data_IF_732094144320
#
_entry.id   IF_732094144320
#
_cell.length_a   1.000
_cell.length_b   1.000
_cell.length_c   1.000
_cell.angle_alpha   90.00
_cell.angle_beta   90.00
_cell.angle_gamma   90.00
#
_symmetry.space_group_name_H-M   'P 1'
#
loop_
_entity.id
_entity.type
_entity.pdbx_description
1 polymer ?
#
# COMPACT_ATOMS: atom_id res chain seq x y z
N UNK A 1 3.73 19.73 -23.27
CA UNK A 1 4.84 20.13 -22.35
C UNK A 1 5.19 21.22 -22.60
N UNK A 2 4.89 21.96 -23.22
CA UNK A 2 5.05 23.56 -23.42
C UNK A 2 4.34 24.17 -22.04
N UNK A 3 3.11 24.06 -21.90
CA UNK A 3 2.81 24.26 -20.85
C UNK A 3 2.90 23.99 -19.27
N UNK A 4 3.44 22.59 -19.33
CA UNK A 4 4.14 22.19 -17.82
C UNK A 4 5.68 22.88 -17.43
N UNK A 5 6.42 23.32 -18.64
CA UNK A 5 7.67 23.63 -18.69
C UNK A 5 7.55 24.90 -18.26
N UNK A 6 6.44 26.13 -19.18
CA UNK A 6 6.14 26.92 -18.47
C UNK A 6 5.43 27.21 -17.02
N UNK A 7 4.79 26.06 -16.88
CA UNK A 7 4.74 25.88 -15.35
C UNK A 7 5.57 25.84 -13.99
N UNK A 8 6.30 24.99 -14.57
CA UNK A 8 7.59 24.92 -13.85
C UNK A 8 8.84 26.03 -13.81
N UNK A 9 8.73 27.07 -14.80
CA UNK A 9 9.16 28.50 -14.72
C UNK A 9 8.57 29.71 -13.84
N UNK A 10 7.16 29.25 -13.61
CA UNK A 10 6.45 30.28 -12.90
C UNK A 10 6.02 29.82 -11.87
N UNK A 11 6.49 28.54 -11.56
CA UNK A 11 6.00 28.11 -9.60
C UNK A 11 6.54 28.93 -9.02
N UNK A 12 5.56 29.15 -7.87
CA UNK A 12 5.44 29.57 -6.73
C UNK A 12 6.00 31.89 -7.33
N UNK A 13 5.93 32.02 -8.52
CA UNK A 13 6.38 33.37 -8.55
C UNK A 13 5.25 34.22 -7.87
N UNK A 14 4.09 34.13 -7.48
CA UNK A 14 3.31 34.80 -6.68
C UNK A 14 3.78 35.42 -5.58
N UNK A 15 4.30 33.86 -4.54
CA UNK A 15 5.03 33.79 -3.63
C UNK A 15 6.12 34.48 -3.36
N UNK A 16 7.05 34.70 -4.05
CA UNK A 16 8.06 35.00 -4.25
C UNK A 16 8.49 36.98 -4.20
N UNK A 17 9.06 37.25 -3.46
CA UNK A 17 9.54 39.36 -3.71
C UNK A 17 10.19 39.52 -4.95
N UNK A 18 9.84 40.54 -5.50
CA UNK A 18 10.76 40.80 -6.34
C UNK A 18 12.09 41.11 -6.54
N UNK A 19 12.56 41.01 -5.63
CA UNK A 19 14.13 40.73 -5.53
C UNK A 19 14.75 39.22 -5.99
N UNK A 20 13.52 38.23 -5.62
CA UNK A 20 13.89 37.28 -5.82
C UNK A 20 14.67 36.79 -7.12
N UNK A 21 16.30 36.72 -6.94
CA UNK A 21 16.27 36.26 -9.06
C UNK A 21 16.10 35.04 -9.64
N UNK A 22 15.65 33.94 -8.82
CA UNK A 22 15.93 32.87 -9.22
C UNK A 22 14.25 32.58 -8.81
N UNK A 23 13.49 32.36 -9.76
CA UNK A 23 12.12 32.10 -9.27
C UNK A 23 11.88 30.98 -10.65
N UNK A 24 10.80 30.25 -9.76
CA UNK A 24 10.14 28.58 -10.47
C UNK A 24 11.85 27.45 -10.05
N UNK A 25 11.28 26.52 -11.22
CA UNK A 25 11.76 24.92 -10.38
C UNK A 25 13.05 24.94 -12.04
N UNK A 26 14.10 24.97 -11.50
CA UNK A 26 15.44 24.23 -12.13
C UNK A 26 15.84 25.25 -13.51
N UNK A 27 16.43 24.98 -14.33
CA UNK A 27 17.04 25.49 -15.67
C UNK A 27 16.32 25.07 -16.36
N UNK A 28 16.39 25.88 -17.77
CA UNK A 28 15.51 25.12 -19.13
C UNK A 28 16.07 24.09 -19.42
N UNK A 29 17.38 23.72 -19.59
CA UNK A 29 18.26 22.52 -19.26
C UNK A 29 17.47 21.23 -18.37
N UNK A 30 17.46 21.43 -17.15
CA UNK A 30 17.23 20.45 -15.73
C UNK A 30 15.70 20.28 -16.17
N UNK A 31 14.56 21.29 -16.03
CA UNK A 31 13.44 21.15 -16.42
C UNK A 31 12.90 19.99 -17.70
N UNK A 32 13.49 19.80 -18.76
CA UNK A 32 13.23 18.87 -19.78
C UNK A 32 14.17 17.68 -19.56
N UNK A 33 14.86 17.56 -19.02
CA UNK A 33 15.39 15.88 -18.35
C UNK A 33 14.68 15.67 -17.13
N UNK A 34 14.06 16.60 -15.95
CA UNK A 34 13.29 15.90 -15.18
C UNK A 34 11.80 15.55 -15.80
N UNK A 35 11.21 16.20 -16.62
CA UNK A 35 9.95 15.82 -17.31
C UNK A 35 10.64 13.97 -18.18
N UNK A 36 11.42 14.21 -18.52
CA UNK A 36 11.74 12.90 -19.03
C UNK A 36 11.81 11.80 -18.36
N UNK A 37 12.55 11.95 -16.94
CA UNK A 37 13.16 11.07 -16.08
C UNK A 37 11.67 10.86 -15.05
N UNK A 38 10.49 11.79 -15.38
CA UNK A 38 9.31 11.10 -14.63
C UNK A 38 8.77 9.86 -15.54
N UNK A 39 8.78 10.15 -16.64
CA UNK A 39 8.16 9.13 -17.19
C UNK A 39 9.39 7.81 -18.09
N UNK A 40 10.25 8.17 -17.89
CA UNK A 40 10.93 6.70 -17.03
C UNK A 40 10.85 6.02 -15.91
N UNK A 41 10.65 7.00 -14.49
CA UNK A 41 10.57 6.15 -13.57
C UNK A 41 8.58 5.40 -13.69
N UNK A 42 8.18 5.55 -14.29
CA UNK A 42 6.64 5.60 -14.58
C UNK A 42 5.95 6.09 -13.61
N UNK A 43 6.23 7.35 -13.69
CA UNK A 43 5.57 8.41 -12.48
C UNK A 43 4.26 9.07 -13.43
N UNK A 44 5.03 9.36 -14.74
CA UNK A 44 3.91 10.12 -15.89
C UNK A 44 3.97 9.13 -16.97
N UNK A 45 2.84 9.41 -17.53
CA UNK A 45 2.96 9.03 -18.82
C UNK A 45 2.51 9.99 -19.98
N UNK A 46 3.15 9.63 -21.32
CA UNK A 46 2.45 10.35 -22.63
C UNK A 46 1.47 9.81 -22.96
N UNK A 47 0.48 10.42 -22.89
CA UNK A 47 -1.05 10.21 -23.78
C UNK A 47 -1.05 11.04 -25.49
N UNK A 48 -0.58 11.07 -26.01
CA UNK A 48 -1.01 11.62 -27.21
C UNK A 48 0.39 13.21 -26.73
N UNK A 49 -0.46 14.28 -26.97
CA UNK A 49 0.48 15.55 -26.54
C UNK A 49 0.38 15.66 -25.42
N UNK A 50 -0.85 15.07 -24.14
CA UNK A 50 -0.77 15.41 -22.68
C UNK A 50 0.29 14.54 -22.42
N UNK A 51 1.05 14.85 -21.13
CA UNK A 51 1.35 14.40 -20.45
C UNK A 51 0.15 14.05 -18.50
N UNK A 52 0.02 12.79 -18.33
CA UNK A 52 -0.61 12.41 -17.38
C UNK A 52 -0.13 11.98 -15.98
N UNK A 53 -0.49 12.07 -14.67
CA UNK A 53 0.24 11.67 -13.44
C UNK A 53 -0.47 9.81 -13.73
N UNK A 54 0.51 9.23 -13.16
CA UNK A 54 0.15 7.71 -13.40
C UNK A 54 -0.48 7.46 -11.85
N UNK A 55 -0.99 6.31 -11.90
CA UNK A 55 -1.57 5.98 -10.12
C UNK A 55 -0.09 5.94 -9.59
N UNK A 56 0.56 5.54 -9.54
CA UNK A 56 2.39 5.55 -8.84
C UNK A 56 2.13 6.84 -8.68
N UNK A 57 2.42 7.94 -9.28
CA UNK A 57 2.71 8.81 -9.38
C UNK A 57 1.87 9.75 -8.57
N UNK A 58 0.25 9.81 -8.27
CA UNK A 58 0.09 10.54 -7.82
C UNK A 58 -0.24 9.69 -6.04
N UNK A 59 -0.03 8.38 -5.94
CA UNK A 59 0.13 7.79 -4.71
C UNK A 59 1.68 8.23 -4.28
N UNK A 60 2.79 8.77 -4.83
CA UNK A 60 3.71 8.64 -4.17
C UNK A 60 3.63 10.69 -3.85
N UNK A 61 2.66 11.35 -4.64
CA UNK A 61 2.53 12.80 -3.99
C UNK A 61 1.39 12.73 -2.82
N UNK A 62 0.58 11.73 -2.41
CA UNK A 62 -0.34 11.68 -1.28
C UNK A 62 0.43 11.49 -0.04
N UNK A 63 1.46 11.02 0.18
CA UNK A 63 2.48 10.11 1.13
C UNK A 63 3.45 11.38 1.57
N UNK A 64 3.95 12.51 0.28
CA UNK A 64 5.08 12.80 1.04
C UNK A 64 4.66 14.05 1.66
N UNK A 65 5.57 14.21 2.29
CA UNK A 65 5.44 15.57 2.98
C UNK A 65 5.35 16.95 2.38
N UNK A 66 4.05 18.01 2.56
CA UNK A 66 3.64 18.94 2.11
C UNK A 66 4.78 19.96 1.53
N UNK A 67 5.67 20.30 2.65
CA UNK A 67 6.94 20.99 2.58
C UNK A 67 7.90 20.77 1.35
N UNK A 68 8.07 19.38 1.65
CA UNK A 68 9.01 18.86 0.32
C UNK A 68 8.09 18.61 -1.60
N UNK A 69 6.63 18.99 -0.95
CA UNK A 69 6.43 18.99 -2.38
C UNK A 69 6.08 20.58 -3.14
N UNK A 70 6.64 21.44 -2.13
CA UNK A 70 6.42 22.61 -2.22
C UNK A 70 7.43 23.31 -3.33
N UNK A 71 6.86 23.80 -4.06
CA UNK A 71 7.95 25.32 -5.24
C UNK A 71 8.59 25.88 -3.98
N UNK A 72 8.08 26.53 -3.41
CA UNK A 72 8.85 27.37 -3.12
C UNK A 72 10.25 26.89 -1.87
N UNK A 73 9.98 25.62 -1.77
CA UNK A 73 11.33 25.33 -0.29
C UNK A 73 12.27 25.16 -1.98
N UNK A 74 12.28 23.92 -2.92
CA UNK A 74 13.10 24.25 -4.06
C UNK A 74 13.53 25.90 -4.37
N UNK A 75 13.22 26.58 -5.06
CA UNK A 75 13.26 28.05 -5.00
C UNK A 75 14.46 28.38 -3.91
N UNK A 76 14.06 28.62 -2.61
CA UNK A 76 14.87 29.04 -1.93
C UNK A 76 16.49 28.35 -1.62
N UNK A 77 15.98 27.14 -2.10
CA UNK A 77 17.54 26.03 -2.31
C UNK A 77 17.98 26.72 -3.40
N UNK A 78 17.50 27.06 -4.35
CA UNK A 78 18.36 27.36 -5.66
C UNK A 78 18.93 28.96 -5.55
N UNK A 79 18.01 29.91 -5.08
CA UNK A 79 18.84 31.57 -4.45
C UNK A 79 19.87 30.74 -3.36
N UNK A 80 19.87 29.92 -2.05
CA UNK A 80 20.91 29.74 -1.30
C UNK A 80 21.90 29.00 -2.52
N UNK A 81 21.89 28.32 -3.47
CA UNK A 81 23.15 28.21 -4.06
C UNK A 81 23.63 29.00 -4.82
N UNK A 82 22.85 30.04 -5.90
CA UNK A 82 23.47 30.83 -6.03
C UNK A 82 24.04 32.32 -4.78
N UNK A 83 23.56 32.27 -3.85
CA UNK A 83 24.51 33.04 -2.78
C UNK A 83 25.88 32.51 -2.66
N UNK A 84 25.77 30.88 -2.95
CA UNK A 84 26.86 30.56 -2.68
C UNK A 84 27.73 30.48 -3.62
N UNK A 85 27.58 30.62 -4.89
CA UNK A 85 28.40 31.10 -6.41
C UNK A 85 29.03 32.25 -6.28
N UNK A 86 27.93 33.32 -5.24
CA UNK A 86 28.27 34.43 -5.54
C UNK A 86 29.27 35.04 -3.99
N UNK A 87 29.60 33.96 -3.17
CA UNK A 87 30.65 33.74 -2.21
C UNK A 87 29.86 34.29 -1.18
N UNK A 88 28.62 34.97 -0.89
CA UNK A 88 27.84 35.66 0.13
C UNK A 88 27.16 35.06 0.87
N UNK A 89 26.83 33.31 1.00
CA UNK A 89 27.30 32.27 1.72
C UNK A 89 28.29 31.08 1.42
N UNK A 90 28.46 30.71 2.74
CA UNK A 90 29.75 29.61 2.91
C UNK A 90 29.05 28.15 2.29
N UNK A 91 29.91 27.54 1.70
CA UNK A 91 29.04 26.14 1.26
C UNK A 91 28.92 25.14 2.31
N UNK A 92 29.97 25.59 3.41
CA UNK A 92 29.68 24.30 4.39
C UNK A 92 28.41 24.73 5.60
N UNK A 93 27.72 26.50 5.62
CA UNK A 93 26.82 26.96 6.06
C UNK A 93 25.53 26.36 5.27
N UNK A 94 25.89 26.13 3.95
CA UNK A 94 24.40 25.79 2.62
C UNK A 94 24.46 24.18 3.12
N UNK A 95 25.54 23.53 3.12
CA UNK A 95 25.40 22.03 3.33
C UNK A 95 25.04 21.23 4.58
N UNK A 96 25.32 22.62 5.69
CA UNK A 96 24.94 22.16 7.28
C UNK A 96 23.43 22.07 6.89
N UNK A 97 22.45 22.90 6.58
CA UNK A 97 21.15 23.24 6.15
C UNK A 97 20.57 22.10 5.41
N UNK A 98 20.94 21.42 4.58
CA UNK A 98 20.99 20.03 3.50
C UNK A 98 21.05 18.95 4.51
N UNK A 99 22.46 18.89 5.32
CA UNK A 99 21.92 17.74 6.07
C UNK A 99 20.57 17.50 7.43
N UNK A 100 20.42 18.93 7.74
CA UNK A 100 19.34 19.17 8.72
C UNK A 100 18.08 18.64 7.84
N UNK A 101 17.75 19.08 6.73
CA UNK A 101 16.44 19.23 6.13
C UNK A 101 16.80 17.41 5.86
N UNK A 102 17.82 16.85 5.19
CA UNK A 102 17.66 15.34 5.28
C UNK A 102 17.22 14.36 6.63
N UNK A 103 18.02 14.69 7.70
CA UNK A 103 17.50 14.37 9.22
C UNK A 103 16.26 14.58 9.33
N UNK A 104 15.23 15.66 8.99
CA UNK A 104 14.07 15.96 8.91
C UNK A 104 12.98 14.56 8.34
N UNK A 105 13.47 14.33 6.66
CA UNK A 105 13.35 14.06 5.91
C UNK A 105 13.27 12.20 6.54
N UNK A 106 14.50 11.67 6.74
CA UNK A 106 14.28 10.41 7.41
C UNK A 106 13.31 10.08 9.06
N UNK A 107 13.31 11.44 9.83
CA UNK A 107 12.24 11.60 10.73
C UNK A 107 10.88 11.47 9.64
N UNK A 108 10.48 12.21 9.27
CA UNK A 108 9.23 11.85 9.08
C UNK A 108 8.65 10.78 8.33
N UNK A 109 9.30 10.26 7.26
CA UNK A 109 9.52 8.96 6.68
C UNK A 109 9.14 7.66 7.83
N UNK A 110 10.26 7.99 8.72
CA UNK A 110 9.51 6.90 10.19
C UNK A 110 8.05 6.88 10.31
N UNK A 111 7.73 7.69 10.38
CA UNK A 111 6.15 8.29 11.02
C UNK A 111 5.18 8.28 9.95
N UNK A 112 5.68 7.84 8.31
CA UNK A 112 4.80 7.46 7.53
C UNK A 112 4.02 6.45 8.07
N UNK A 113 2.57 6.66 8.31
CA UNK A 113 1.73 5.37 8.88
C UNK A 113 1.46 4.22 7.94
N UNK A 114 1.24 3.65 8.79
CA UNK A 114 1.53 2.07 7.92
C UNK A 114 0.32 1.92 6.56
N UNK A 115 -0.64 2.90 6.98
CA UNK A 115 -1.71 3.51 6.05
C UNK A 115 -1.10 4.20 5.35
N UNK A 116 -0.64 4.87 4.57
CA UNK A 116 0.12 5.58 3.57
C UNK A 116 1.66 4.57 2.78
N UNK A 117 1.97 3.63 3.93
CA UNK A 117 2.66 2.54 3.15
C UNK A 117 2.18 1.65 2.11
N UNK A 118 0.64 1.35 2.61
CA UNK A 118 -0.27 1.11 2.43
C UNK A 118 -0.69 1.45 0.50
N UNK A 119 -0.67 3.24 0.51
CA UNK A 119 -0.64 3.75 -0.81
C UNK A 119 0.23 3.31 -1.90
N UNK A 120 1.62 3.16 -1.20
CA UNK A 120 2.55 2.53 -2.10
C UNK A 120 2.24 1.64 -2.80
N UNK A 121 1.77 0.43 -2.79
CA UNK A 121 1.99 -0.77 -2.76
C UNK A 121 0.35 -1.04 -3.70
N UNK A 122 0.75 -1.46 -4.76
CA UNK A 122 -0.23 -2.44 -5.40
C UNK A 122 -0.34 -3.58 -4.80
N UNK A 123 -1.18 -3.62 -4.01
CA UNK A 123 -1.80 -4.91 -3.22
C UNK A 123 -2.78 -5.70 -4.79
N UNK A 124 -2.78 -6.80 -4.44
CA UNK A 124 -3.75 -7.83 -5.82
C UNK A 124 -4.58 -7.92 -4.57
N UNK A 125 -5.83 -7.90 -5.68
CA UNK A 125 -6.78 -8.33 -5.14
C UNK A 125 -7.69 -9.14 -4.66
N UNK A 126 -8.10 -10.44 -3.38
CA UNK A 126 -8.26 -11.53 -3.21
C UNK A 126 -9.54 -11.76 -3.47
N UNK A 127 -10.81 -10.80 -3.86
CA UNK A 127 -11.65 -10.92 -3.33
C UNK A 127 -12.52 -9.74 -2.73
N UNK A 128 -13.73 -10.10 -2.78
CA UNK A 128 -15.21 -8.53 -2.38
C UNK A 128 -15.32 -8.81 -1.03
N UNK A 129 -15.41 -7.31 -0.12
CA UNK A 129 -15.74 -7.60 1.05
C UNK A 129 -17.06 -8.21 1.69
N UNK A 130 -17.18 -9.07 2.02
CA UNK A 130 -18.83 -9.19 2.25
C UNK A 130 -19.58 -7.88 3.53
N UNK A 131 -18.63 -7.13 4.12
CA UNK A 131 -19.11 -5.95 4.93
C UNK A 131 -19.95 -4.63 3.90
N UNK A 132 -18.75 -4.13 3.14
CA UNK A 132 -19.28 -3.26 2.16
C UNK A 132 -19.37 -2.96 0.84
N UNK A 133 -18.94 -4.21 0.61
CA UNK A 133 -18.49 -4.65 -0.82
C UNK A 133 -17.47 -4.39 -1.94
N UNK A 134 -16.56 -3.41 -1.23
CA UNK A 134 -15.18 -2.93 -1.72
C UNK A 134 -13.89 -4.22 -1.83
N UNK A 135 -13.01 -3.80 -2.95
CA UNK A 135 -11.93 -5.33 -3.01
C UNK A 135 -11.64 -4.97 -1.62
N UNK A 136 -10.71 -6.33 -1.10
CA UNK A 136 -9.83 -6.91 -0.33
C UNK A 136 -8.88 -7.30 -1.10
N UNK A 137 -7.70 -6.72 -0.04
CA UNK A 137 -6.68 -6.96 -0.69
C UNK A 137 -5.47 -7.50 -0.10
N UNK A 138 -4.42 -8.43 -0.92
CA UNK A 138 -3.29 -9.24 -0.20
C UNK A 138 -2.24 -8.67 0.68
N UNK A 139 -2.65 -8.50 1.70
CA UNK A 139 -1.11 -7.89 2.28
C UNK A 139 -0.28 -9.02 3.12
N UNK A 140 1.21 -8.71 3.42
CA UNK A 140 2.22 -9.74 3.94
C UNK A 140 1.84 -10.45 5.36
N UNK A 141 0.93 -9.63 6.12
CA UNK A 141 0.24 -10.56 7.08
C UNK A 141 -1.52 -10.73 7.02
N UNK A 142 -2.11 -10.04 6.25
CA UNK A 142 -3.91 -9.98 6.06
C UNK A 142 -3.90 -9.78 4.74
N UNK A 143 -5.49 -10.26 4.59
CA UNK A 143 -5.69 -9.54 3.65
C UNK A 143 -7.38 -8.83 4.25
N UNK A 144 -7.03 -7.28 3.86
CA UNK A 144 -7.60 -6.44 4.15
C UNK A 144 -8.64 -5.23 3.25
N UNK A 145 -10.12 -5.17 3.71
CA UNK A 145 -10.92 -4.45 2.73
C UNK A 145 -10.02 -2.78 2.55
N UNK A 146 -10.22 -2.56 1.47
CA UNK A 146 -9.64 -1.23 0.28
C UNK A 146 -10.46 -0.05 1.04
N UNK A 147 -11.63 -0.21 1.90
CA UNK A 147 -12.42 0.79 2.09
C UNK A 147 -11.55 1.37 3.25
N UNK A 148 -10.98 2.51 3.67
CA UNK A 148 -10.38 2.87 5.22
C UNK A 148 -11.46 2.73 6.36
N UNK A 149 -12.64 3.10 6.17
CA UNK A 149 -14.36 2.87 7.28
C UNK A 149 -14.27 1.40 7.63
N UNK A 150 -14.13 0.91 6.42
CA UNK A 150 -14.42 -0.52 6.94
C UNK A 150 -13.47 -1.37 7.54
N UNK A 151 -13.19 -2.09 9.00
CA UNK A 151 -12.27 -2.58 9.55
C UNK A 151 -12.41 -4.44 9.20
N UNK A 152 -12.95 -4.55 7.91
CA UNK A 152 -12.75 -6.15 8.06
C UNK A 152 -11.17 -6.77 7.96
N UNK A 153 -11.00 -7.41 8.46
CA UNK A 153 -9.51 -8.15 8.17
C UNK A 153 -9.74 -9.69 8.63
N UNK A 154 -9.21 -10.31 7.53
CA UNK A 154 -8.86 -12.17 7.74
C UNK A 154 -7.46 -12.10 8.39
N UNK A 155 -6.69 -12.79 9.26
CA UNK A 155 -5.03 -12.68 9.20
C UNK A 155 -4.44 -14.28 8.22
N UNK A 156 -3.08 -13.89 8.18
CA UNK A 156 -2.59 -15.00 8.40
C UNK A 156 -2.38 -16.12 8.63
N UNK A 157 -1.65 -15.84 9.63
CA UNK A 157 -1.96 -16.18 11.01
C UNK A 157 -3.08 -16.23 11.82
N UNK A 158 -4.46 -16.42 11.29
CA UNK A 158 -5.49 -16.58 12.25
C UNK A 158 -4.89 -17.61 13.43
N UNK A 159 -5.59 -16.44 14.74
CA UNK A 159 -5.59 -17.68 16.38
C UNK A 159 -6.12 -18.78 15.98
N UNK A 160 -7.32 -19.01 15.38
CA UNK A 160 -8.56 -19.89 15.69
C UNK A 160 -7.67 -21.22 15.09
N UNK A 161 -6.85 -21.00 13.73
CA UNK A 161 -6.06 -22.21 12.97
C UNK A 161 -4.70 -22.38 13.58
N UNK A 162 -3.95 -21.34 14.03
CA UNK A 162 -2.79 -21.33 14.54
C UNK A 162 -2.81 -22.75 15.41
N UNK A 163 -3.74 -23.03 16.67
CA UNK A 163 -3.78 -24.42 17.03
C UNK A 163 -3.55 -25.87 16.51
N UNK A 164 -4.27 -25.72 15.10
CA UNK A 164 -4.18 -26.78 14.22
C UNK A 164 -3.10 -26.74 13.48
N UNK A 165 -2.03 -25.88 13.41
CA UNK A 165 -1.21 -25.68 12.18
C UNK A 165 -0.96 -25.20 11.19
N UNK A 166 -1.91 -24.43 11.12
CA UNK A 166 -2.52 -24.36 9.76
C UNK A 166 -2.84 -22.74 9.55
N UNK A 167 -2.22 -21.62 8.26
CA UNK A 167 -2.55 -20.61 8.01
C UNK A 167 -3.11 -20.27 7.12
N UNK A 168 -3.79 -19.22 6.61
CA UNK A 168 -4.91 -18.41 5.09
C UNK A 168 -4.05 -18.35 4.55
N UNK A 169 -3.98 -19.40 3.68
CA UNK A 169 -3.62 -18.73 2.00
C UNK A 169 -4.30 -18.10 1.28
N UNK A 170 -3.73 -17.48 0.27
CA UNK A 170 -4.40 -16.62 -0.67
C UNK A 170 -6.31 -17.54 -1.47
N UNK A 171 -5.72 -18.45 -1.71
CA UNK A 171 -6.96 -19.51 -2.01
C UNK A 171 -7.78 -19.62 -1.26
N UNK A 172 -7.52 -20.31 0.17
CA UNK A 172 -8.35 -20.02 1.63
C UNK A 172 -9.41 -18.95 1.48
N UNK A 173 -8.65 -17.26 1.42
CA UNK A 173 -8.84 -16.56 1.58
C UNK A 173 -9.93 -16.03 0.47
N UNK A 174 -9.79 -16.29 -0.56
CA UNK A 174 -10.08 -16.07 -1.82
C UNK A 174 -11.76 -16.90 -1.60
N UNK A 175 -11.74 -18.05 -1.14
CA UNK A 175 -13.19 -19.17 -1.06
C UNK A 175 -14.06 -18.31 0.18
N UNK A 176 -13.50 -17.92 0.91
CA UNK A 176 -14.22 -17.71 2.68
C UNK A 176 -14.45 -16.62 1.99
N UNK A 177 -14.59 -15.35 1.28
CA UNK A 177 -14.44 -14.04 0.95
C UNK A 177 -15.83 -14.70 -0.23
N UNK A 178 -15.95 -16.10 -1.22
CA UNK A 178 -16.93 -16.27 -2.18
C UNK A 178 -18.00 -17.01 -1.62
N UNK A 179 -17.52 -18.07 -0.66
CA UNK A 179 -18.60 -19.02 -0.09
C UNK A 179 -18.44 -18.56 0.95
N UNK A 180 -18.19 -17.97 1.84
CA UNK A 180 -18.51 -17.96 3.27
C UNK A 180 -17.73 -19.57 4.10
N UNK A 181 -16.70 -19.89 3.14
CA UNK A 181 -16.45 -21.57 3.35
C UNK A 181 -15.36 -22.34 2.86
N UNK A 182 -15.02 -23.27 3.48
CA UNK A 182 -13.43 -23.47 2.47
C UNK A 182 -13.22 -25.04 3.24
N UNK A 183 -13.22 -25.95 2.31
CA UNK A 183 -12.76 -27.17 2.72
C UNK A 183 -11.04 -26.98 2.95
N UNK A 184 -10.81 -27.59 4.32
CA UNK A 184 -8.99 -27.67 4.91
C UNK A 184 -8.92 -28.66 5.59
N UNK A 185 -7.71 -29.35 4.84
CA UNK A 185 -7.43 -30.67 4.94
C UNK A 185 -6.06 -30.32 5.83
N UNK A 186 -5.50 -31.63 6.37
CA UNK A 186 -4.76 -31.26 7.21
C UNK A 186 -4.24 -30.86 8.58
N UNK A 187 -5.88 -30.27 9.21
CA UNK A 187 -6.13 -29.56 10.47
C UNK A 187 -5.38 -30.72 11.51
N UNK A 188 -4.64 -30.25 12.41
CA UNK A 188 -3.97 -30.65 13.64
C UNK A 188 -5.05 -30.96 14.72
N UNK A 189 -5.08 -31.89 15.56
CA UNK A 189 -6.16 -31.97 16.39
C UNK A 189 -5.26 -32.52 17.74
N UNK A 190 -4.73 -31.44 18.63
CA UNK A 190 -3.98 -31.97 20.07
C UNK A 190 -4.65 -32.92 20.74
N UNK A 191 -5.72 -33.11 21.38
CA UNK A 191 -6.74 -33.97 22.00
C UNK A 191 -6.75 -35.40 21.46
N UNK A 192 -6.87 -35.63 20.15
CA UNK A 192 -6.49 -36.67 19.38
C UNK A 192 -5.20 -36.74 19.10
N UNK A 193 -4.04 -36.26 18.70
CA UNK A 193 -2.71 -36.19 18.16
C UNK A 193 -2.96 -36.72 16.74
N UNK A 194 -3.60 -36.34 15.91
CA UNK A 194 -4.00 -37.13 14.64
C UNK A 194 -4.66 -35.47 13.80
N UNK A 195 -4.34 -35.77 12.00
CA UNK A 195 -4.51 -34.60 11.45
C UNK A 195 -6.26 -35.34 10.80
N UNK A 196 -6.90 -34.18 10.51
CA UNK A 196 -7.80 -34.30 10.11
C UNK A 196 -8.53 -33.28 8.98
N UNK A 197 -9.76 -33.40 8.19
CA UNK A 197 -10.34 -32.38 7.28
C UNK A 197 -11.55 -31.84 8.07
N UNK A 198 -11.71 -30.69 8.12
CA UNK A 198 -13.06 -29.83 7.74
C UNK A 198 -13.48 -28.91 7.11
N UNK A 199 -14.55 -28.42 7.51
CA UNK A 199 -15.02 -26.90 6.81
C UNK A 199 -14.69 -26.01 7.56
N UNK A 200 -14.18 -25.06 6.96
CA UNK A 200 -13.77 -23.64 7.45
C UNK A 200 -14.46 -22.99 7.55
N UNK A 201 -15.52 -22.21 8.40
CA UNK A 201 -17.22 -21.83 7.98
C UNK A 201 -16.45 -20.12 8.61
N UNK A 202 -16.76 -18.90 7.74
CA UNK A 202 -16.59 -17.78 8.67
C UNK A 202 -17.79 -17.06 8.37
N UNK A 203 -18.41 -16.16 9.67
CA UNK A 203 -19.43 -15.55 9.64
C UNK A 203 -18.93 -14.18 10.19
N UNK A 204 -20.03 -13.05 9.65
CA UNK A 204 -20.02 -11.68 10.00
C UNK A 204 -20.35 -11.51 11.02
N UNK A 205 -20.01 -10.96 12.34
CA UNK A 205 -20.71 -11.22 13.91
C UNK A 205 -19.83 -9.45 14.40
N UNK A 206 -20.87 -8.43 14.24
CA UNK A 206 -20.52 -7.32 14.85
C UNK A 206 -19.12 -6.55 14.24
N UNK A 207 -19.16 -6.60 12.49
CA UNK A 207 -18.23 -6.22 11.56
C UNK A 207 -16.91 -7.02 11.93
N UNK A 208 -17.12 -8.05 12.52
CA UNK A 208 -16.02 -9.15 12.52
C UNK A 208 -15.88 -10.36 12.01
N UNK A 209 -15.03 -10.88 11.05
CA UNK A 209 -15.33 -12.08 10.78
C UNK A 209 -14.94 -12.99 11.94
N UNK A 210 -15.87 -14.10 12.56
CA UNK A 210 -15.93 -15.25 13.08
C UNK A 210 -15.45 -16.15 12.79
N UNK A 211 -14.88 -17.41 13.23
CA UNK A 211 -14.80 -18.64 12.54
C UNK A 211 -15.00 -20.03 13.00
N UNK A 212 -15.79 -21.34 12.87
CA UNK A 212 -15.83 -21.98 12.91
C UNK A 212 -15.53 -23.51 12.43
N UNK A 213 -15.46 -24.80 12.86
CA UNK A 213 -15.39 -25.73 11.81
C UNK A 213 -16.76 -26.47 11.60
N UNK A 214 -17.25 -27.22 10.70
CA UNK A 214 -18.15 -27.72 9.97
C UNK A 214 -17.63 -29.33 10.05
N UNK A 215 -18.23 -30.12 10.71
CA UNK A 215 -17.82 -31.95 10.20
C UNK A 215 -18.97 -32.16 8.91
N UNK A 216 -18.30 -33.09 7.83
CA UNK A 216 -18.95 -33.86 7.28
C UNK A 216 -20.13 -35.08 7.91
N UNK A 217 -21.26 -34.97 7.78
CA UNK A 217 -22.12 -36.22 9.01
C UNK A 217 -21.70 -37.41 8.33
N UNK A 218 -21.34 -38.18 9.24
CA UNK A 218 -20.63 -39.71 8.84
C UNK A 218 -21.83 -40.05 8.62
N UNK A 219 -21.96 -41.30 6.89
CA UNK A 219 -23.13 -41.81 6.63
C UNK A 219 -22.73 -43.27 7.27
N UNK A 220 -24.06 -43.58 8.08
CA UNK A 220 -24.65 -44.66 8.96
C UNK A 220 -24.53 -45.52 8.01
N UNK A 221 -23.34 -46.45 7.35
CA UNK A 221 -23.54 -47.40 6.53
C UNK A 221 -23.48 -48.81 7.33
N UNK A 222 -24.85 -49.10 7.88
CA UNK A 222 -24.77 -50.77 8.02
C UNK A 222 -24.48 -52.01 9.02
N UNK A 223 -25.18 -52.45 9.87
CA UNK A 223 -24.76 -53.47 10.18
C UNK A 223 -24.79 -54.90 9.28
N UNK A 224 -23.57 -55.16 9.16
CA UNK A 224 -23.42 -56.32 8.75
C UNK A 224 -24.61 -57.33 9.11
N UNK A 225 -25.74 -57.78 8.77
CA UNK A 225 -26.58 -59.00 9.12
C UNK A 225 -25.47 -60.09 9.24
N UNK A 226 -25.02 -60.91 10.11
CA UNK A 226 -25.32 -62.45 9.74
C UNK A 226 -25.90 -63.37 8.85
N UNK A 227 -25.44 -63.73 8.10
CA UNK A 227 -25.99 -65.01 7.56
C UNK A 227 -25.55 -66.25 7.58
N UNK A 228 -26.03 -66.85 8.17
CA UNK A 228 -26.08 -68.79 8.52
C UNK A 228 -26.45 -69.62 7.16
N UNK A 229 -25.47 -70.18 6.70
CA UNK A 229 -25.88 -71.44 6.15
C UNK A 229 -24.92 -72.89 6.54
N UNK A 230 -25.17 -73.97 7.55
CA UNK A 230 -25.90 -74.91 6.42
C UNK A 230 -24.78 -75.56 6.02
#
# INVERSE_FOLDING_TARGET
EDTLLSAMENAGKTDFDEATERKGLGTPATRASVIEHLISCGYVERKGRKLLATQDGMDLISVMPDYIKSPNLTADWENKLLQVEKGTIKAEAFMSEIRALVGQILMDCRNVSDMDRLCLKHFEEVGTCPICGNPVLIGSKSYFCSNQDCRFVIWKDLAFLHSMKKQVDDDMAAQLLTNGEVKVDKLYSAKKDKYFSAKLVMEIIDDKPEYSLEFPKRDKKGKKKKSKWE
#
